data_IF_966421751158
#
_entry.id   IF_966421751158
#
_cell.length_a   1.000
_cell.length_b   1.000
_cell.length_c   1.000
_cell.angle_alpha   90.00
_cell.angle_beta   90.00
_cell.angle_gamma   90.00
#
_symmetry.space_group_name_H-M   'P 1'
#
loop_
_entity.id
_entity.type
_entity.pdbx_description
1 polymer ?
#
# COMPACT_ATOMS: atom_id res chain seq x y z
N UNK A 1 11.88 -4.97 24.83
CA UNK A 1 11.20 -4.04 25.78
C UNK A 1 12.14 -3.91 26.82
N UNK A 2 12.25 -2.39 27.26
CA UNK A 2 12.92 -2.11 28.18
C UNK A 2 11.65 -1.39 29.14
N UNK A 3 11.95 -1.90 30.06
CA UNK A 3 10.68 -1.03 31.17
C UNK A 3 10.11 -2.13 32.31
N UNK A 4 9.76 -1.81 33.48
CA UNK A 4 8.95 -2.87 34.23
C UNK A 4 7.64 -3.89 33.59
N UNK A 5 8.05 -5.19 33.90
CA UNK A 5 6.60 -6.20 33.55
C UNK A 5 5.04 -5.41 33.55
N UNK A 6 5.17 -4.14 33.83
CA UNK A 6 3.52 -3.78 34.02
C UNK A 6 2.76 -3.55 32.47
N UNK A 7 2.01 -4.10 31.99
CA UNK A 7 1.34 -3.32 31.15
C UNK A 7 0.51 -2.47 31.50
N UNK A 8 0.90 -1.35 30.49
CA UNK A 8 -0.03 0.02 30.61
C UNK A 8 -1.28 -0.13 30.08
N UNK A 9 -2.06 0.67 30.71
CA UNK A 9 -3.43 0.64 30.01
C UNK A 9 -3.58 1.87 29.22
N UNK A 10 -3.79 1.50 27.65
CA UNK A 10 -4.49 1.77 26.49
C UNK A 10 -5.57 3.23 27.47
N UNK A 11 -6.29 4.18 27.62
CA UNK A 11 -7.34 4.91 28.14
C UNK A 11 -7.75 5.68 26.94
N UNK A 12 -9.24 5.79 26.65
CA UNK A 12 -9.91 6.97 26.31
C UNK A 12 -10.69 8.12 27.84
N UNK A 13 -10.14 9.50 27.93
CA UNK A 13 -10.63 10.13 29.38
C UNK A 13 -9.80 9.31 30.58
N UNK A 14 -10.84 8.54 31.52
CA UNK A 14 -10.36 8.03 32.45
C UNK A 14 -10.75 6.63 32.66
N UNK A 15 -11.05 6.18 31.49
CA UNK A 15 -11.50 4.63 31.23
C UNK A 15 -10.73 3.65 30.41
N UNK A 16 -10.02 2.53 30.26
CA UNK A 16 -9.34 1.90 29.50
C UNK A 16 -10.23 1.15 29.00
N UNK A 17 -9.52 1.06 27.46
CA UNK A 17 -10.11 0.16 26.70
C UNK A 17 -10.02 -1.07 26.59
N UNK A 18 -11.29 -2.00 25.98
CA UNK A 18 -11.16 -3.35 25.86
C UNK A 18 -11.28 -3.27 24.28
N UNK A 19 -10.56 -4.55 23.65
CA UNK A 19 -11.06 -5.33 22.11
C UNK A 19 -12.31 -4.64 22.05
N UNK A 20 -13.33 -4.81 22.36
CA UNK A 20 -15.19 -4.31 22.36
C UNK A 20 -15.32 -2.97 22.99
N UNK A 21 -14.42 -1.92 23.24
CA UNK A 21 -15.02 -1.02 23.87
C UNK A 21 -16.03 -0.07 22.14
N UNK A 22 -15.53 -0.19 20.85
CA UNK A 22 -15.90 -0.14 20.09
C UNK A 22 -16.31 -0.63 18.82
N UNK A 23 -17.44 -0.72 19.08
CA UNK A 23 -18.39 -1.65 18.37
C UNK A 23 -18.07 -1.48 16.55
N UNK A 24 -17.79 -2.35 15.72
CA UNK A 24 -17.13 -2.24 14.20
C UNK A 24 -15.73 -1.65 14.57
N UNK A 25 -14.95 -1.63 14.93
CA UNK A 25 -13.26 -1.30 15.57
C UNK A 25 -12.36 -2.43 15.69
N UNK A 26 -11.70 -2.89 15.14
CA UNK A 26 -10.56 -3.85 15.58
C UNK A 26 -9.51 -3.49 15.93
N UNK A 27 -8.53 -3.50 17.15
CA UNK A 27 -7.17 -3.20 17.69
C UNK A 27 -6.56 -3.75 16.98
N UNK A 28 -5.58 -3.72 16.16
CA UNK A 28 -4.26 -4.41 15.08
C UNK A 28 -3.22 -4.35 16.37
N UNK A 29 -2.52 -3.12 16.10
CA UNK A 29 -0.86 -2.99 16.97
C UNK A 29 -1.21 -1.98 17.98
N UNK A 30 0.11 -2.11 18.54
CA UNK A 30 0.66 -0.54 19.02
C UNK A 30 2.57 -0.35 18.94
N UNK A 31 2.52 0.57 18.64
CA UNK A 31 4.21 1.50 18.77
C UNK A 31 4.20 2.24 19.23
N UNK A 32 5.70 3.04 19.27
CA UNK A 32 5.91 4.10 20.02
C UNK A 32 6.86 4.23 18.19
N UNK A 33 6.02 5.34 17.48
CA UNK A 33 6.19 5.53 15.93
C UNK A 33 6.85 7.27 16.22
N UNK A 34 7.92 7.45 16.01
CA UNK A 34 9.30 8.87 16.76
C UNK A 34 8.50 9.62 17.32
N UNK A 35 8.69 9.06 18.76
CA UNK A 35 8.31 9.34 20.15
C UNK A 35 6.98 9.58 20.17
N UNK A 36 6.06 9.53 19.67
CA UNK A 36 4.57 9.14 19.90
C UNK A 36 4.41 7.81 19.94
N UNK A 37 3.56 8.04 21.04
CA UNK A 37 2.83 6.32 21.26
C UNK A 37 1.51 6.07 20.00
N UNK A 38 1.40 5.26 19.40
CA UNK A 38 0.39 5.16 18.72
C UNK A 38 -0.52 3.50 18.75
N UNK A 39 -1.76 3.43 18.48
CA UNK A 39 -2.30 2.27 18.45
C UNK A 39 -2.85 2.43 16.70
N UNK A 40 -2.59 1.01 16.15
CA UNK A 40 -3.30 1.08 14.62
C UNK A 40 -5.14 0.34 15.10
N UNK A 41 -5.83 0.92 14.57
CA UNK A 41 -7.30 0.39 14.21
C UNK A 41 -7.60 -0.12 12.96
N UNK A 42 -8.48 -0.79 12.74
CA UNK A 42 -9.37 -0.91 12.10
C UNK A 42 -10.88 -0.89 11.69
N UNK A 43 -11.42 0.09 10.88
CA UNK A 43 -13.04 -0.06 11.27
C UNK A 43 -13.63 -1.24 10.05
N UNK A 44 -13.70 -2.04 10.46
CA UNK A 44 -14.28 -3.22 10.22
C UNK A 44 -15.53 -3.32 9.15
N UNK A 45 -16.09 -2.15 8.81
CA UNK A 45 -17.53 -1.83 8.06
C UNK A 45 -17.14 -1.66 7.05
N UNK A 46 -16.19 -0.56 6.76
CA UNK A 46 -15.56 0.36 5.48
C UNK A 46 -14.20 -0.15 5.25
N UNK A 47 -13.59 -1.28 6.09
CA UNK A 47 -12.26 -1.76 5.38
C UNK A 47 -11.56 -0.65 5.36
N UNK A 48 -11.19 0.24 6.26
CA UNK A 48 -10.29 1.32 6.35
C UNK A 48 -9.16 1.33 7.69
N UNK A 49 -7.90 1.69 7.60
CA UNK A 49 -7.20 2.03 8.83
C UNK A 49 -6.69 3.60 8.97
N UNK A 50 -7.04 2.89 10.96
CA UNK A 50 -6.35 4.29 11.39
C UNK A 50 -5.82 4.15 12.13
N UNK A 51 -5.34 5.65 12.72
CA UNK A 51 -4.04 5.98 13.93
C UNK A 51 -4.85 6.34 14.77
N UNK A 52 -4.57 5.91 16.11
CA UNK A 52 -4.83 7.04 17.47
C UNK A 52 -3.20 7.54 17.70
N UNK A 53 -3.20 8.79 17.87
CA UNK A 53 -1.85 9.08 18.43
C UNK A 53 -2.27 9.57 20.09
N UNK A 54 -1.31 9.12 21.12
CA UNK A 54 -1.62 8.85 22.62
C UNK A 54 -0.04 9.60 22.89
N UNK A 55 -0.70 10.24 24.15
CA UNK A 55 0.48 10.45 25.06
C UNK A 55 0.91 9.50 25.42
N UNK A 56 2.58 9.98 26.30
CA UNK A 56 3.56 9.24 27.21
C UNK A 56 2.96 8.16 27.83
N UNK A 57 2.23 8.75 28.44
CA UNK A 57 1.17 7.69 29.54
C UNK A 57 -0.17 6.36 28.69
N UNK A 58 0.26 6.71 27.64
CA UNK A 58 -1.34 5.39 26.50
C UNK A 58 -2.24 6.30 26.96
N UNK A 59 -2.60 7.68 27.23
CA UNK A 59 -4.12 8.36 27.25
C UNK A 59 -4.17 8.64 25.63
N UNK A 60 -5.21 8.86 24.91
CA UNK A 60 -5.84 9.32 23.72
C UNK A 60 -5.64 10.54 23.30
N UNK A 61 -5.30 11.38 22.39
CA UNK A 61 -4.91 12.45 22.13
C UNK A 61 -5.04 12.93 20.97
N UNK A 62 -5.48 12.15 20.10
CA UNK A 62 -6.13 12.45 18.25
C UNK A 62 -6.28 10.99 17.72
N UNK A 63 -7.19 11.29 16.35
CA UNK A 63 -7.26 10.01 15.30
C UNK A 63 -6.51 10.79 14.16
N UNK A 64 -6.63 9.60 13.41
CA UNK A 64 -5.76 10.00 11.76
C UNK A 64 -5.92 9.09 11.14
N UNK A 65 -6.60 9.16 9.68
CA UNK A 65 -6.90 7.71 9.00
C UNK A 65 -8.05 7.97 7.89
N UNK A 66 -8.93 6.80 8.03
CA UNK A 66 -9.81 6.62 7.09
C UNK A 66 -9.03 6.05 5.25
N UNK A 67 -7.83 5.59 5.41
CA UNK A 67 -6.80 4.45 4.17
C UNK A 67 -7.43 3.62 4.22
N UNK A 68 -7.69 3.28 2.85
CA UNK A 68 -7.92 2.33 2.63
C UNK A 68 -6.49 1.20 2.39
N UNK A 69 -6.24 0.38 2.67
CA UNK A 69 -5.25 -0.78 3.03
C UNK A 69 -4.46 -0.74 2.13
N UNK A 70 -4.46 -0.71 1.01
CA UNK A 70 -3.52 -0.44 -0.63
C UNK A 70 -3.12 1.10 -0.50
N UNK A 71 -2.93 1.65 0.52
CA UNK A 71 -3.03 3.40 0.13
C UNK A 71 -1.58 3.39 0.88
N UNK A 72 -1.01 4.17 0.04
CA UNK A 72 0.10 4.73 0.77
C UNK A 72 0.46 5.12 2.06
N UNK A 73 -0.47 5.74 2.58
CA UNK A 73 -0.27 6.15 4.14
C UNK A 73 -0.85 4.68 4.92
N UNK A 74 -1.11 3.44 4.38
CA UNK A 74 -1.64 2.24 5.05
C UNK A 74 -0.12 1.44 4.82
N UNK A 75 0.53 1.41 3.70
CA UNK A 75 1.79 1.25 3.87
C UNK A 75 3.10 1.55 4.40
N UNK A 76 2.86 2.87 4.59
CA UNK A 76 3.24 3.69 5.69
C UNK A 76 2.88 3.06 7.05
N UNK A 77 2.05 3.18 7.65
CA UNK A 77 1.68 2.20 8.34
C UNK A 77 2.17 0.93 8.60
N UNK A 78 2.25 -0.08 7.96
CA UNK A 78 2.70 -0.76 7.99
C UNK A 78 4.34 -1.33 8.12
N UNK A 79 5.02 -0.26 7.14
CA UNK A 79 6.68 -0.18 7.63
C UNK A 79 6.84 0.47 9.04
N UNK A 80 5.32 1.08 9.54
CA UNK A 80 5.95 2.21 10.71
C UNK A 80 5.64 0.80 12.16
N UNK A 81 4.51 0.33 12.17
CA UNK A 81 4.20 -1.41 13.17
C UNK A 81 5.17 -2.23 12.87
N UNK A 82 5.92 -3.06 11.54
CA UNK A 82 6.38 -3.57 11.04
C UNK A 82 5.72 -5.25 11.02
N UNK A 83 4.10 -4.59 10.71
CA UNK A 83 2.96 -5.69 9.82
C UNK A 83 2.85 -5.37 8.57
N UNK A 84 2.39 -6.50 8.20
CA UNK A 84 1.43 -7.00 7.02
C UNK A 84 0.37 -6.66 7.34
N UNK A 85 -0.55 -5.61 7.17
CA UNK A 85 -1.94 -5.24 7.50
C UNK A 85 -3.37 -5.62 6.31
N UNK A 86 -2.30 -5.63 5.14
CA UNK A 86 -3.32 -5.47 3.97
C UNK A 86 -3.29 -7.10 3.35
N UNK A 87 -2.56 -8.42 4.03
CA UNK A 87 -2.01 -9.51 3.73
C UNK A 87 -1.86 -9.71 2.26
N UNK A 88 -0.66 -9.09 1.80
CA UNK A 88 -0.24 -9.39 0.12
C UNK A 88 1.05 -9.60 0.34
N UNK A 89 1.53 -9.81 1.57
CA UNK A 89 2.94 -10.81 2.40
C UNK A 89 3.86 -9.81 1.63
N UNK A 90 3.82 -8.21 1.68
CA UNK A 90 4.81 -7.24 1.96
C UNK A 90 4.44 -6.31 3.08
N UNK A 91 5.78 -5.85 3.53
CA UNK A 91 5.81 -4.99 4.50
C UNK A 91 5.79 -3.38 3.86
N UNK A 92 4.74 -2.37 4.09
CA UNK A 92 4.94 -1.60 3.07
C UNK A 92 4.33 -1.41 1.81
N UNK A 93 5.17 -0.57 0.89
CA UNK A 93 4.52 -0.06 -0.62
C UNK A 93 5.15 -1.49 -1.27
N UNK A 94 4.64 -2.58 -1.73
CA UNK A 94 5.02 -3.58 -2.97
C UNK A 94 5.52 -2.99 -4.36
N UNK A 95 4.88 -2.01 -4.83
CA UNK A 95 4.80 -1.16 -6.11
C UNK A 95 5.63 -0.01 -6.37
N UNK A 96 6.59 0.28 -7.42
CA UNK A 96 6.64 1.65 -7.66
C UNK A 96 5.74 2.10 -8.96
N UNK A 97 5.34 3.03 -8.70
CA UNK A 97 4.51 3.59 -10.24
C UNK A 97 5.98 3.79 -10.80
N UNK A 98 5.82 3.24 -12.46
CA UNK A 98 6.44 4.09 -13.71
C UNK A 98 6.23 5.39 -14.34
N UNK A 99 4.75 4.89 -14.44
CA UNK A 99 3.22 5.75 -14.81
C UNK A 99 2.61 6.00 -14.33
N UNK A 100 1.67 7.02 -14.05
CA UNK A 100 0.23 7.18 -12.62
C UNK A 100 -0.26 8.23 -13.31
N UNK A 101 -0.49 8.50 -14.72
CA UNK A 101 -1.82 9.19 -15.20
C UNK A 101 -2.59 8.60 -15.79
N UNK A 102 -3.90 9.18 -15.98
CA UNK A 102 -4.63 8.13 -16.74
C UNK A 102 -5.80 7.43 -15.90
N UNK A 103 -6.23 6.16 -16.44
CA UNK A 103 -6.98 5.18 -15.51
C UNK A 103 -6.47 4.18 -14.89
N UNK A 104 -5.04 3.67 -15.60
CA UNK A 104 -4.45 2.75 -15.66
C UNK A 104 -2.80 2.86 -15.77
N UNK A 105 -2.30 2.79 -13.98
CA UNK A 105 -0.69 3.32 -13.88
C UNK A 105 -0.55 1.98 -14.37
N UNK A 106 0.97 2.09 -14.58
CA UNK A 106 2.16 1.56 -14.80
C UNK A 106 2.86 1.03 -14.01
N UNK A 107 3.19 -0.17 -13.06
CA UNK A 107 3.94 -0.24 -11.86
C UNK A 107 4.80 -1.31 -11.95
N UNK A 108 5.70 -1.48 -10.98
CA UNK A 108 7.08 -2.40 -10.90
C UNK A 108 6.83 -3.02 -9.59
N UNK A 109 7.42 -4.14 -9.66
CA UNK A 109 8.07 -4.93 -8.27
C UNK A 109 9.86 -4.88 -7.40
N UNK A 110 9.97 -4.78 -6.76
CA UNK A 110 11.38 -4.82 -6.27
C UNK A 110 12.15 -5.65 -7.59
N UNK A 111 11.92 -6.94 -8.07
CA UNK A 111 12.74 -7.51 -9.28
C UNK A 111 12.55 -7.02 -10.48
N UNK A 112 11.52 -5.96 -10.74
CA UNK A 112 11.42 -4.95 -12.04
C UNK A 112 10.69 -5.61 -12.52
N UNK A 113 9.29 -6.59 -12.19
CA UNK A 113 8.41 -7.51 -13.34
C UNK A 113 6.94 -6.17 -13.04
N UNK A 114 6.44 -6.16 -14.49
CA UNK A 114 5.82 -5.19 -14.91
C UNK A 114 4.21 -5.44 -14.45
N UNK A 115 3.36 -4.68 -14.07
CA UNK A 115 2.20 -4.38 -13.60
C UNK A 115 1.28 -3.39 -14.25
N UNK A 116 0.07 -3.16 -14.43
CA UNK A 116 -1.14 -2.66 -14.03
C UNK A 116 -1.99 -2.45 -13.13
N UNK A 117 -2.29 -0.89 -12.92
CA UNK A 117 -3.48 -0.72 -11.71
C UNK A 117 -4.07 0.19 -11.57
N UNK A 118 -5.55 -0.81 -11.95
CA UNK A 118 -6.88 0.49 -11.99
C UNK A 118 -6.88 0.48 -10.16
N UNK A 119 -6.30 2.11 -9.64
CA UNK A 119 -6.99 2.78 -8.28
C UNK A 119 -5.89 2.60 -7.67
N UNK A 120 -6.36 1.75 -6.68
CA UNK A 120 -5.48 1.04 -5.48
C UNK A 120 -5.92 -0.45 -5.41
N UNK A 121 -6.68 -1.11 -6.58
CA UNK A 121 -6.64 -2.09 -6.72
C UNK A 121 -5.27 -3.42 -6.69
N UNK A 122 -5.22 -4.51 -6.40
CA UNK A 122 -4.39 -5.00 -6.69
C UNK A 122 -3.35 -5.58 -8.18
N UNK A 123 -2.12 -5.12 -8.24
CA UNK A 123 -2.21 -4.98 -9.28
C UNK A 123 -2.24 -6.36 -10.51
N UNK A 124 -2.35 -6.25 -12.13
CA UNK A 124 -2.15 -7.16 -13.05
C UNK A 124 -1.16 -7.64 -13.35
N UNK A 125 -0.17 -8.36 -13.36
CA UNK A 125 0.95 -8.49 -14.37
C UNK A 125 0.89 -8.87 -15.54
N UNK A 126 1.71 -8.05 -16.18
CA UNK A 126 1.50 -7.84 -17.77
C UNK A 126 2.43 -9.07 -18.42
N UNK A 127 1.99 -9.72 -19.13
CA UNK A 127 2.54 -11.11 -20.09
C UNK A 127 2.43 -10.79 -21.60
N UNK A 128 3.09 -12.03 -21.84
CA UNK A 128 3.33 -12.23 -23.33
C UNK A 128 3.33 -13.76 -23.67
N UNK A 129 2.50 -14.26 -24.00
CA UNK A 129 1.48 -15.09 -23.72
C UNK A 129 1.99 -15.60 -22.35
N UNK A 130 2.59 -16.55 -21.93
CA UNK A 130 2.23 -17.46 -20.14
C UNK A 130 3.37 -16.25 -19.57
N UNK A 131 4.73 -15.79 -20.14
CA UNK A 131 5.45 -14.85 -19.46
C UNK A 131 5.33 -13.74 -19.10
N UNK A 132 5.63 -13.49 -17.50
CA UNK A 132 5.07 -11.90 -17.35
C UNK A 132 6.60 -11.18 -17.51
N UNK A 133 6.55 -10.19 -18.35
CA UNK A 133 7.63 -8.93 -18.22
C UNK A 133 8.38 -8.05 -17.43
N UNK A 134 9.54 -8.18 -17.34
CA UNK A 134 10.03 -7.03 -16.63
C UNK A 134 10.72 -5.60 -17.12
N UNK A 135 10.62 -4.54 -16.52
CA UNK A 135 11.44 -3.50 -17.58
C UNK A 135 12.56 -4.08 -18.02
N UNK A 136 13.07 -5.04 -18.79
CA UNK A 136 14.70 -5.90 -19.02
C UNK A 136 14.18 -6.50 -20.53
N UNK A 137 12.78 -7.10 -20.63
CA UNK A 137 12.92 -8.05 -20.99
C UNK A 137 12.99 -8.00 -22.47
N UNK A 138 13.41 -6.56 -22.84
CA UNK A 138 13.41 -6.04 -24.33
C UNK A 138 14.51 -5.40 -24.77
N UNK A 139 16.14 -5.68 -24.86
CA UNK A 139 16.95 -5.34 -24.88
C UNK A 139 16.42 -3.56 -25.67
N UNK A 140 17.26 -2.69 -26.14
CA UNK A 140 17.16 -1.42 -26.80
C UNK A 140 15.36 -0.86 -26.59
N UNK A 141 14.39 -1.68 -25.87
CA UNK A 141 13.42 -0.79 -25.55
C UNK A 141 12.95 -0.61 -24.28
N UNK A 142 11.98 0.47 -23.83
CA UNK A 142 11.91 1.08 -22.74
C UNK A 142 10.19 0.93 -22.50
N UNK A 143 9.96 0.55 -21.56
CA UNK A 143 7.88 0.54 -21.55
C UNK A 143 7.74 1.79 -20.62
N UNK A 144 7.13 2.69 -21.31
CA UNK A 144 6.25 3.92 -20.72
C UNK A 144 5.08 3.82 -20.29
N UNK A 145 4.56 3.07 -20.72
CA UNK A 145 2.63 3.80 -20.12
C UNK A 145 2.01 2.36 -20.35
N UNK A 146 0.43 1.98 -19.89
CA UNK A 146 -0.39 1.10 -19.95
C UNK A 146 -1.56 1.38 -19.87
N UNK A 147 -1.82 1.48 -20.63
CA UNK A 147 -4.00 1.93 -20.85
C UNK A 147 -4.91 1.08 -21.56
N UNK A 148 -6.36 0.91 -20.89
CA UNK A 148 -7.26 0.28 -21.77
C UNK A 148 -7.83 1.52 -22.65
N UNK A 149 -7.39 1.24 -23.88
CA UNK A 149 -8.02 2.43 -25.14
C UNK A 149 -9.23 1.81 -26.03
N UNK A 150 -10.83 1.96 -25.44
CA UNK A 150 -11.57 1.42 -26.64
C UNK A 150 -11.56 0.29 -25.60
N UNK A 151 -11.70 -0.53 -25.04
CA UNK A 151 -11.64 -1.83 -24.56
C UNK A 151 -10.10 -2.78 -24.69
N UNK A 152 -9.42 -1.80 -25.38
CA UNK A 152 -7.93 -2.69 -25.82
C UNK A 152 -6.27 -2.46 -24.99
N UNK A 153 -6.23 -3.25 -24.08
CA UNK A 153 -5.12 -3.13 -23.62
C UNK A 153 -4.07 -2.88 -24.25
N UNK A 154 -3.42 -1.85 -24.07
CA UNK A 154 -2.06 -1.51 -25.10
C UNK A 154 -1.07 -0.77 -23.98
N UNK A 155 0.05 -1.48 -24.46
CA UNK A 155 1.46 -0.96 -23.80
C UNK A 155 2.35 0.37 -24.59
N UNK A 156 2.54 1.29 -24.07
CA UNK A 156 3.62 2.03 -25.11
C UNK A 156 4.80 1.77 -24.62
N UNK A 157 5.91 2.00 -26.13
CA UNK A 157 6.95 1.42 -25.63
C UNK A 157 8.30 2.35 -26.43
N UNK A 158 9.17 2.75 -26.33
CA UNK A 158 9.87 3.22 -27.08
C UNK A 158 11.41 2.75 -27.61
N UNK A 159 11.48 2.93 -28.50
CA UNK A 159 12.94 2.14 -28.66
C UNK A 159 13.97 3.23 -28.64
N UNK A 160 14.85 2.94 -27.59
CA UNK A 160 15.92 3.62 -26.92
C UNK A 160 16.90 4.40 -28.12
N UNK A 161 17.49 3.60 -29.62
CA UNK A 161 18.20 3.74 -30.45
C UNK A 161 17.60 5.09 -30.88
N UNK A 162 15.99 4.35 -32.03
CA UNK A 162 15.98 5.00 -33.20
C UNK A 162 15.11 6.32 -32.47
N UNK A 163 14.92 6.44 -30.87
CA UNK A 163 13.65 7.77 -30.57
C UNK A 163 11.98 7.55 -31.24
N UNK A 164 11.81 6.31 -31.37
CA UNK A 164 10.31 5.64 -32.05
C UNK A 164 9.51 5.32 -30.98
N UNK A 165 7.86 5.69 -31.27
CA UNK A 165 7.24 5.16 -29.86
C UNK A 165 6.39 4.17 -31.02
N UNK A 166 5.53 3.10 -30.25
CA UNK A 166 5.48 1.89 -30.34
C UNK A 166 4.30 1.53 -29.66
N UNK A 167 2.97 1.32 -29.68
CA UNK A 167 1.91 0.33 -29.07
C UNK A 167 1.99 -1.29 -29.49
N UNK A 168 1.93 -1.42 -28.38
CA UNK A 168 1.42 -3.34 -28.00
C UNK A 168 0.70 -3.04 -27.91
N UNK A 169 -0.53 -4.28 -28.47
CA UNK A 169 -1.63 -4.14 -28.24
C UNK A 169 -1.70 -5.47 -27.46
N UNK A 170 -2.40 -5.47 -26.17
CA UNK A 170 -2.14 -7.16 -25.46
C UNK A 170 -3.69 -7.86 -25.28
N UNK A 171 -3.97 -8.96 -25.19
CA UNK A 171 -5.35 -9.68 -24.85
C UNK A 171 -6.40 -8.95 -23.96
#
# INVERSE_FOLDING_TARGET
QIGNNNPIAIKVGATQITTNTYPGWQILAAETVNGINQVLLKNTSQNLLYVWNLDSNWNWQSSQGGWGLNSTPAFSQETNFQQDFNGDGFIGQPFTPIEAFGNTKLVKDTTNKLYTQIGNNNPIAIKVGATQITTNTYPGWQILAAETVNGINQVLLKNTTQNLLYIWNLD
#
